data_IF_501256072960
#
_entry.id   IF_501256072960
#
_cell.length_a   1.000
_cell.length_b   1.000
_cell.length_c   1.000
_cell.angle_alpha   90.00
_cell.angle_beta   90.00
_cell.angle_gamma   90.00
#
_symmetry.space_group_name_H-M   'P 1'
#
loop_
_entity.id
_entity.type
_entity.pdbx_description
1 polymer ?
#
# COMPACT_ATOMS: atom_id res chain seq x y z
N UNK A 1 -0.80 61.06 -14.85
CA UNK A 1 0.37 62.18 -14.03
C UNK A 1 0.45 61.78 -12.41
N UNK A 2 1.50 60.58 -12.39
CA UNK A 2 1.82 60.25 -11.25
C UNK A 2 2.76 61.15 -10.11
N UNK A 3 1.92 61.02 -9.28
CA UNK A 3 2.69 61.35 -7.99
C UNK A 3 4.14 61.20 -7.93
N UNK A 4 4.93 61.94 -7.97
CA UNK A 4 6.64 62.05 -7.81
C UNK A 4 6.50 61.74 -6.18
N UNK A 5 5.68 62.02 -5.28
CA UNK A 5 6.08 61.06 -3.98
C UNK A 5 5.58 59.51 -3.56
N UNK A 6 5.16 59.16 -4.62
CA UNK A 6 4.62 58.06 -4.67
C UNK A 6 5.85 56.82 -5.20
N UNK A 7 6.66 57.49 -5.84
CA UNK A 7 7.70 56.39 -6.81
C UNK A 7 8.67 56.73 -5.82
N UNK A 8 9.52 58.47 -4.37
CA UNK A 8 10.24 57.99 -3.70
C UNK A 8 9.76 57.22 -2.74
N UNK A 9 8.69 57.16 -1.77
CA UNK A 9 8.28 55.77 -1.11
C UNK A 9 8.65 54.62 -1.97
N UNK A 10 8.16 54.33 -3.03
CA UNK A 10 8.55 52.59 -3.13
C UNK A 10 9.78 52.28 -3.58
N UNK A 11 10.55 53.40 -4.33
CA UNK A 11 11.90 53.35 -4.24
C UNK A 11 12.79 52.88 -3.13
N UNK A 12 12.13 53.78 -1.81
CA UNK A 12 12.82 53.54 -0.33
C UNK A 12 12.30 52.16 -0.28
N UNK A 13 11.64 51.81 -0.19
CA UNK A 13 10.97 50.67 0.22
C UNK A 13 11.88 49.16 -0.65
N UNK A 14 11.98 49.98 -1.76
CA UNK A 14 13.44 48.83 -2.57
C UNK A 14 13.97 48.67 -2.12
N UNK A 15 14.80 49.98 -1.68
CA UNK A 15 16.30 49.83 -1.37
C UNK A 15 16.14 49.65 0.54
N UNK A 16 15.13 49.84 1.10
CA UNK A 16 15.09 48.94 2.34
C UNK A 16 15.07 47.34 2.27
N UNK A 17 14.32 46.88 1.69
CA UNK A 17 14.18 45.28 1.22
C UNK A 17 15.40 45.10 0.68
N UNK A 18 15.81 45.98 -0.56
CA UNK A 18 17.20 45.30 -0.58
C UNK A 18 18.54 45.22 0.14
N UNK A 19 18.39 45.90 0.98
CA UNK A 19 19.63 46.19 1.95
C UNK A 19 19.31 44.91 3.11
N UNK A 20 17.85 44.85 3.30
CA UNK A 20 17.53 43.99 4.65
C UNK A 20 18.03 42.07 3.88
N UNK A 21 18.03 42.09 2.46
CA UNK A 21 18.48 40.81 1.63
C UNK A 21 19.75 40.47 2.08
N UNK A 22 20.57 41.44 1.65
CA UNK A 22 22.08 41.89 1.77
C UNK A 22 22.90 41.64 3.30
N UNK A 23 22.05 41.81 4.29
CA UNK A 23 22.74 42.24 5.41
C UNK A 23 22.91 40.88 6.15
N UNK A 24 24.19 40.75 7.15
CA UNK A 24 24.86 39.53 7.53
C UNK A 24 23.72 39.19 8.65
N UNK A 25 24.72 37.93 9.39
CA UNK A 25 24.01 37.34 10.72
C UNK A 25 24.68 37.91 11.59
N UNK A 26 23.95 38.44 12.90
CA UNK A 26 25.22 38.02 14.10
C UNK A 26 25.05 37.17 14.42
N UNK A 27 26.31 36.32 15.60
CA UNK A 27 26.35 34.99 16.14
C UNK A 27 27.11 35.59 17.26
N UNK A 28 26.88 34.11 18.11
CA UNK A 28 27.91 33.92 19.02
C UNK A 28 29.10 33.39 18.78
N UNK A 29 30.26 34.05 19.49
CA UNK A 29 31.56 33.46 19.46
C UNK A 29 32.73 33.90 20.24
N UNK A 30 32.54 33.22 21.21
CA UNK A 30 33.27 32.96 23.10
C UNK A 30 34.54 33.51 22.44
N UNK A 31 35.21 33.09 21.64
CA UNK A 31 36.75 32.98 21.19
C UNK A 31 36.85 34.68 19.91
N UNK A 32 35.89 35.49 20.14
CA UNK A 32 35.99 36.19 19.14
C UNK A 32 36.09 37.80 19.92
N UNK A 33 36.52 38.96 19.58
CA UNK A 33 36.49 40.15 20.05
C UNK A 33 34.58 40.23 20.29
N UNK A 34 34.58 41.21 22.00
CA UNK A 34 33.26 41.58 21.95
C UNK A 34 32.56 40.16 22.08
N UNK A 35 32.53 38.68 22.06
CA UNK A 35 31.96 37.78 22.07
C UNK A 35 31.02 37.29 20.85
N UNK A 36 31.29 38.15 19.92
CA UNK A 36 30.19 37.47 19.01
C UNK A 36 31.03 38.08 17.31
N UNK A 37 29.94 38.02 16.64
CA UNK A 37 30.52 38.04 15.25
C UNK A 37 29.75 38.15 13.96
N UNK A 38 29.84 38.60 13.00
CA UNK A 38 29.54 39.09 12.07
C UNK A 38 29.21 38.27 10.78
N UNK A 39 28.48 38.22 10.07
CA UNK A 39 28.94 37.06 8.76
C UNK A 39 28.79 37.66 7.36
N UNK A 40 28.97 37.17 6.35
CA UNK A 40 28.70 37.96 5.30
C UNK A 40 27.56 37.60 4.95
N UNK A 41 26.51 37.96 3.41
CA UNK A 41 25.39 37.60 3.18
C UNK A 41 25.40 36.18 2.74
N UNK A 42 24.45 35.44 2.84
CA UNK A 42 24.26 33.72 3.14
C UNK A 42 25.22 33.31 4.00
N UNK A 43 26.09 33.91 4.98
CA UNK A 43 26.46 33.23 6.04
C UNK A 43 25.38 32.44 6.68
N UNK A 44 26.45 31.46 7.99
CA UNK A 44 25.37 30.84 8.74
C UNK A 44 26.59 31.34 10.35
N UNK A 45 25.53 30.99 11.10
CA UNK A 45 25.93 30.80 12.41
C UNK A 45 26.62 29.23 12.72
N UNK A 46 27.56 29.13 13.62
CA UNK A 46 27.96 27.72 13.77
C UNK A 46 28.09 27.49 15.21
N UNK A 47 27.54 26.03 15.81
CA UNK A 47 27.56 25.77 16.98
C UNK A 47 28.27 24.19 16.83
N UNK A 48 29.47 23.92 17.90
CA UNK A 48 29.74 22.15 17.81
C UNK A 48 30.18 21.86 19.16
N UNK A 49 29.90 20.42 19.57
CA UNK A 49 30.77 20.16 20.60
C UNK A 49 30.78 19.03 20.08
N UNK A 50 32.35 18.65 20.48
CA UNK A 50 33.07 17.28 20.25
C UNK A 50 33.24 16.76 20.93
N UNK A 51 34.29 15.60 21.60
CA UNK A 51 35.19 14.84 22.56
C UNK A 51 36.30 14.96 22.26
N UNK A 52 36.94 15.69 22.95
CA UNK A 52 38.84 15.93 22.98
C UNK A 52 38.87 14.81 24.37
N UNK A 53 39.58 14.27 23.94
CA UNK A 53 40.49 13.55 25.51
C UNK A 53 39.14 12.98 26.50
N UNK A 54 38.09 12.49 25.93
CA UNK A 54 36.83 12.41 26.87
C UNK A 54 36.39 13.71 27.35
N UNK A 55 36.62 14.99 27.29
CA UNK A 55 36.22 15.66 27.51
C UNK A 55 35.51 16.61 26.61
N UNK A 56 33.95 17.01 27.03
CA UNK A 56 32.95 18.08 26.15
C UNK A 56 34.17 19.11 25.70
N UNK A 57 34.13 19.60 24.22
CA UNK A 57 34.90 20.85 24.01
C UNK A 57 33.75 21.76 23.24
N UNK A 58 33.23 23.05 23.51
CA UNK A 58 32.20 23.60 22.70
C UNK A 58 32.74 24.56 22.18
N UNK A 59 32.71 24.84 20.29
CA UNK A 59 33.10 25.61 19.84
C UNK A 59 32.29 26.68 19.05
N UNK A 60 31.80 27.89 18.94
CA UNK A 60 30.52 28.41 18.25
C UNK A 60 31.26 29.73 17.89
N UNK A 61 30.77 30.02 16.04
CA UNK A 61 31.57 31.08 15.62
C UNK A 61 30.66 31.52 14.48
N UNK A 62 30.98 32.24 13.34
CA UNK A 62 30.35 32.30 11.93
C UNK A 62 31.46 31.49 11.25
N UNK A 63 30.18 31.11 10.34
CA UNK A 63 30.40 30.27 8.95
C UNK A 63 30.21 31.67 7.95
N UNK A 64 31.42 31.40 6.72
CA UNK A 64 31.24 32.01 5.76
C UNK A 64 30.36 31.10 4.42
N UNK A 65 30.15 31.44 3.05
CA UNK A 65 29.44 30.83 2.11
C UNK A 65 30.13 30.08 1.58
N UNK A 66 31.53 30.43 1.25
CA UNK A 66 32.67 29.15 1.11
C UNK A 66 32.91 27.94 2.28
N UNK A 67 32.88 28.31 3.24
CA UNK A 67 33.22 26.92 4.37
C UNK A 67 32.23 26.23 4.44
N UNK A 68 30.84 26.42 3.97
CA UNK A 68 29.81 25.80 4.27
C UNK A 68 29.81 24.99 3.09
N UNK A 69 30.23 25.03 1.88
CA UNK A 69 30.08 24.79 0.91
C UNK A 69 31.25 23.14 0.78
N UNK A 70 31.60 22.89 1.85
CA UNK A 70 32.61 22.14 2.15
C UNK A 70 31.76 20.77 3.14
N UNK A 71 30.69 21.04 3.07
CA UNK A 71 29.85 20.12 3.67
C UNK A 71 30.48 19.45 5.01
N UNK A 72 31.28 19.53 5.68
CA UNK A 72 31.76 19.30 6.69
C UNK A 72 31.52 19.84 8.04
N UNK A 73 31.60 21.64 8.23
CA UNK A 73 31.38 22.33 9.26
C UNK A 73 29.30 22.03 9.73
N UNK A 74 28.67 21.64 9.01
CA UNK A 74 27.34 21.41 9.30
C UNK A 74 26.98 19.94 9.89
N UNK A 75 27.57 19.38 9.46
CA UNK A 75 27.41 17.94 9.67
C UNK A 75 27.73 17.01 11.16
N UNK A 76 26.76 16.03 12.08
CA UNK A 76 27.69 15.85 12.70
C UNK A 76 28.02 14.06 12.68
N UNK A 77 28.96 13.73 13.72
CA UNK A 77 29.40 12.48 13.50
C UNK A 77 28.70 12.11 14.84
N UNK A 78 28.69 10.59 14.90
CA UNK A 78 27.73 10.17 15.76
C UNK A 78 28.67 9.17 17.19
N UNK A 79 28.52 9.69 17.88
CA UNK A 79 29.45 9.93 19.21
C UNK A 79 30.87 10.48 19.21
N UNK A 80 31.21 11.42 18.30
CA UNK A 80 32.25 12.19 18.21
C UNK A 80 32.06 13.52 18.18
N UNK A 81 31.43 14.41 17.14
CA UNK A 81 30.85 15.26 17.20
C UNK A 81 29.74 15.69 16.89
N UNK A 82 28.51 16.51 17.62
CA UNK A 82 27.27 17.17 17.10
C UNK A 82 27.54 19.00 17.18
N UNK A 83 27.39 18.56 15.46
CA UNK A 83 27.64 20.33 14.60
C UNK A 83 25.73 20.69 14.53
N UNK A 84 25.93 22.04 14.50
CA UNK A 84 24.66 22.42 14.02
C UNK A 84 24.75 23.88 13.46
N UNK A 85 24.17 24.39 12.42
CA UNK A 85 24.09 25.59 11.44
C UNK A 85 22.34 25.89 11.59
N UNK A 86 22.48 27.17 11.92
CA UNK A 86 21.43 28.49 11.69
C UNK A 86 21.49 29.69 11.29
N UNK A 87 20.36 30.12 10.73
CA UNK A 87 20.36 30.87 10.10
C UNK A 87 19.46 32.28 10.30
N UNK A 88 19.71 32.84 12.04
CA UNK A 88 18.81 34.15 12.25
C UNK A 88 20.28 34.13 12.97
N UNK A 89 19.69 35.92 14.03
CA UNK A 89 20.57 36.64 14.46
C UNK A 89 20.84 35.66 16.27
N UNK A 90 21.86 35.83 16.55
CA UNK A 90 22.70 34.70 17.74
C UNK A 90 21.90 33.36 18.54
N UNK A 91 21.37 32.80 16.89
CA UNK A 91 20.70 31.53 17.01
C UNK A 91 21.43 30.10 17.50
N UNK A 92 22.84 30.27 17.73
CA UNK A 92 23.94 29.28 18.06
C UNK A 92 24.11 29.59 19.46
N UNK A 93 23.28 30.51 19.99
CA UNK A 93 23.44 30.81 21.79
C UNK A 93 23.38 29.45 22.87
N UNK A 94 22.14 28.12 21.75
CA UNK A 94 22.27 27.04 22.55
C UNK A 94 23.49 25.96 23.31
N UNK A 95 22.96 25.24 23.96
CA UNK A 95 24.09 24.44 24.58
C UNK A 95 23.70 23.20 23.81
N UNK A 96 24.80 22.39 23.31
CA UNK A 96 24.92 21.08 22.78
C UNK A 96 25.80 20.44 23.38
N UNK A 97 25.08 19.01 23.94
CA UNK A 97 26.02 17.92 24.26
C UNK A 97 25.70 16.62 23.77
N UNK A 98 27.09 15.99 23.74
CA UNK A 98 27.16 15.00 23.65
C UNK A 98 26.08 14.05 23.96
N UNK A 99 24.96 14.01 24.05
CA UNK A 99 24.14 13.13 24.56
C UNK A 99 24.62 11.68 23.63
N UNK A 100 24.96 10.29 24.42
CA UNK A 100 24.79 8.88 23.51
C UNK A 100 23.19 9.72 23.42
N UNK A 101 23.27 9.21 21.58
CA UNK A 101 21.69 9.22 21.65
C UNK A 101 20.76 7.80 22.98
N UNK A 102 20.21 8.02 23.73
CA UNK A 102 19.32 7.20 24.26
C UNK A 102 18.66 7.08 23.26
N UNK A 103 18.33 5.82 22.59
CA UNK A 103 17.94 6.26 21.36
C UNK A 103 16.46 6.64 21.47
N UNK A 104 16.46 7.46 21.07
CA UNK A 104 14.67 8.18 20.77
C UNK A 104 14.02 7.61 21.15
N UNK A 105 13.36 7.71 22.04
CA UNK A 105 11.94 6.78 22.23
C UNK A 105 10.78 7.18 21.06
N UNK A 106 11.33 7.25 20.01
CA UNK A 106 10.59 6.07 18.94
C UNK A 106 9.85 5.55 19.80
N UNK A 107 8.27 5.43 20.14
CA UNK A 107 8.01 4.48 20.68
C UNK A 107 8.31 3.21 19.84
N UNK A 108 8.78 2.62 19.72
CA UNK A 108 9.29 1.49 18.92
C UNK A 108 8.63 0.68 20.11
N UNK A 109 7.58 0.00 19.77
CA UNK A 109 7.13 -1.00 20.51
C UNK A 109 7.47 -2.10 19.79
N UNK A 110 8.24 -3.35 20.97
CA UNK A 110 9.21 -4.14 20.99
C UNK A 110 8.44 -5.13 19.57
N UNK A 111 9.07 -5.41 19.00
CA UNK A 111 8.78 -6.52 18.30
C UNK A 111 8.11 -7.62 18.74
N UNK A 112 8.28 -8.01 19.86
CA UNK A 112 6.94 -8.35 21.10
C UNK A 112 5.60 -8.29 21.09
N UNK A 113 5.90 -6.74 21.49
CA UNK A 113 4.36 -5.90 21.48
C UNK A 113 3.92 -5.38 20.06
N UNK A 114 4.27 -5.25 19.34
CA UNK A 114 3.80 -4.72 18.21
C UNK A 114 2.99 -6.30 17.09
N UNK A 115 3.78 -7.29 17.75
CA UNK A 115 2.97 -8.90 17.35
C UNK A 115 1.87 -9.10 17.89
N UNK A 116 2.11 -9.32 19.59
CA UNK A 116 1.05 -9.53 20.65
C UNK A 116 -0.09 -8.33 20.18
N UNK A 117 -0.20 -7.33 19.91
CA UNK A 117 -0.98 -6.37 19.30
C UNK A 117 -1.78 -6.30 18.04
N UNK A 118 -1.08 -6.95 16.85
CA UNK A 118 -1.43 -7.33 15.70
C UNK A 118 -2.43 -8.71 16.03
N UNK A 119 -1.71 -9.58 16.23
CA UNK A 119 -2.40 -11.26 16.17
C UNK A 119 -2.91 -11.26 17.17
N UNK A 120 -3.52 -11.01 18.53
CA UNK A 120 -4.50 -10.95 19.54
C UNK A 120 -5.93 -10.57 18.94
N UNK A 121 -5.78 -9.26 18.38
CA UNK A 121 -7.06 -8.75 18.26
C UNK A 121 -7.74 -9.80 16.52
N UNK A 122 -6.25 -10.16 15.72
CA UNK A 122 -6.43 -10.76 14.72
C UNK A 122 -7.22 -12.07 15.24
N UNK A 123 -6.84 -13.01 15.98
CA UNK A 123 -6.97 -14.44 16.65
C UNK A 123 -8.68 -14.00 16.79
N UNK A 124 -8.89 -12.91 17.77
CA UNK A 124 -10.26 -12.66 18.30
C UNK A 124 -11.41 -12.52 17.21
N UNK A 125 -10.87 -11.88 16.50
CA UNK A 125 -12.01 -11.58 15.28
C UNK A 125 -12.43 -12.72 14.53
N UNK A 126 -10.97 -14.20 14.24
CA UNK A 126 -11.42 -14.96 13.76
C UNK A 126 -12.08 -16.06 14.56
N UNK A 127 -11.51 -16.50 16.24
CA UNK A 127 -12.41 -17.48 16.80
C UNK A 127 -14.24 -15.83 16.59
N UNK A 128 -14.13 -15.12 17.06
CA UNK A 128 -15.39 -14.55 16.68
C UNK A 128 -16.34 -14.74 15.64
N UNK A 129 -15.86 -14.80 14.42
CA UNK A 129 -16.34 -15.32 12.69
C UNK A 129 -16.35 -17.03 13.05
N UNK A 130 -15.73 -17.56 13.17
CA UNK A 130 -16.27 -19.09 13.30
C UNK A 130 -16.72 -19.22 14.53
N UNK A 131 -17.25 -18.63 15.83
CA UNK A 131 -18.50 -18.76 16.61
C UNK A 131 -19.80 -18.59 15.69
N UNK A 132 -19.88 -17.15 15.59
CA UNK A 132 -20.52 -17.26 14.96
C UNK A 132 -21.33 -17.71 13.60
N UNK A 133 -20.48 -18.25 12.68
CA UNK A 133 -20.93 -19.02 11.88
C UNK A 133 -21.03 -20.39 12.13
N UNK A 134 -21.07 -20.69 13.34
CA UNK A 134 -21.18 -22.60 14.39
C UNK A 134 -22.49 -22.23 14.62
N UNK A 135 -23.09 -20.34 15.27
CA UNK A 135 -24.28 -20.29 15.41
C UNK A 135 -25.35 -20.84 14.88
N UNK A 136 -24.88 -19.59 13.89
CA UNK A 136 -25.83 -19.60 12.64
C UNK A 136 -26.01 -21.12 11.89
N UNK A 137 -25.27 -21.34 11.68
CA UNK A 137 -25.13 -23.12 11.13
C UNK A 137 -25.88 -23.98 11.82
N UNK A 138 -25.74 -23.99 13.17
CA UNK A 138 -26.74 -24.66 14.42
C UNK A 138 -28.02 -23.94 14.15
N UNK A 139 -28.54 -22.69 13.66
CA UNK A 139 -29.99 -22.81 14.21
C UNK A 139 -29.77 -22.62 12.78
N UNK A 140 -29.34 -23.06 11.47
CA UNK A 140 -29.73 -22.93 10.15
C UNK A 140 -30.44 -24.90 10.58
N UNK A 141 -29.47 -25.77 11.35
CA UNK A 141 -29.55 -26.97 11.26
C UNK A 141 -31.03 -27.46 12.54
N UNK A 142 -30.81 -26.34 13.10
CA UNK A 142 -32.19 -26.60 14.02
C UNK A 142 -33.34 -26.45 13.60
N UNK A 143 -33.73 -25.28 12.70
CA UNK A 143 -34.46 -24.69 11.98
C UNK A 143 -34.84 -25.71 11.00
N UNK A 144 -33.78 -26.30 10.23
CA UNK A 144 -33.96 -27.28 9.39
C UNK A 144 -34.53 -28.41 9.80
N UNK A 145 -34.48 -28.61 11.34
CA UNK A 145 -34.75 -29.67 11.84
C UNK A 145 -36.56 -29.47 12.27
N UNK A 146 -36.54 -28.94 12.91
CA UNK A 146 -38.15 -28.28 13.17
C UNK A 146 -38.73 -28.20 11.85
N UNK A 147 -38.62 -27.86 10.85
CA UNK A 147 -38.71 -27.67 9.34
C UNK A 147 -39.22 -28.96 8.69
N UNK A 148 -38.73 -30.35 9.37
CA UNK A 148 -38.71 -31.60 9.34
C UNK A 148 -39.36 -32.20 10.05
N UNK A 149 -40.38 -31.86 10.71
CA UNK A 149 -41.17 -32.13 11.53
C UNK A 149 -43.05 -31.57 11.47
N UNK A 150 -43.55 -31.09 9.87
CA UNK A 150 -44.17 -31.19 9.96
C UNK A 150 -45.21 -31.56 8.77
N UNK A 151 -45.51 -32.86 9.10
CA UNK A 151 -46.04 -33.72 8.20
C UNK A 151 -47.39 -33.19 7.03
N UNK A 152 -47.96 -33.37 6.09
CA UNK A 152 -48.66 -32.93 5.41
C UNK A 152 -49.89 -31.56 5.73
N UNK A 153 -50.07 -30.93 4.55
CA UNK A 153 -50.59 -30.85 3.12
C UNK A 153 -50.83 -29.51 2.54
N UNK A 154 -51.45 -28.88 1.77
CA UNK A 154 -51.08 -29.49 0.44
C UNK A 154 -50.75 -28.42 -1.09
N UNK A 155 -51.04 -28.37 -2.20
CA UNK A 155 -50.61 -27.98 -3.47
C UNK A 155 -51.33 -26.57 -3.11
N UNK A 156 -50.45 -25.40 -4.14
CA UNK A 156 -50.56 -24.22 -5.08
C UNK A 156 -49.26 -23.84 -5.83
N UNK A 157 -49.97 -23.35 -7.07
CA UNK A 157 -48.92 -23.36 -8.44
C UNK A 157 -48.59 -22.22 -8.60
N UNK A 158 -47.51 -21.24 -8.87
CA UNK A 158 -46.96 -20.71 -9.23
C UNK A 158 -45.41 -20.42 -10.00
N UNK A 159 -44.97 -21.56 -10.50
CA UNK A 159 -44.60 -21.28 -12.02
C UNK A 159 -43.78 -19.68 -11.89
N UNK A 160 -42.44 -20.05 -12.02
CA UNK A 160 -41.85 -19.81 -13.18
C UNK A 160 -40.58 -20.89 -13.15
N UNK A 161 -40.80 -21.71 -14.10
CA UNK A 161 -39.68 -22.65 -15.37
C UNK A 161 -39.53 -21.01 -16.14
N UNK A 162 -38.15 -21.27 -16.64
CA UNK A 162 -38.15 -20.52 -17.62
C UNK A 162 -37.30 -21.79 -18.77
N UNK A 163 -37.48 -22.92 -19.37
CA UNK A 163 -37.30 -24.16 -19.81
C UNK A 163 -36.38 -23.97 -21.42
N UNK A 164 -36.39 -22.82 -21.51
CA UNK A 164 -35.94 -22.26 -23.13
C UNK A 164 -34.71 -21.70 -23.04
N UNK A 165 -33.39 -21.88 -22.18
CA UNK A 165 -32.23 -21.57 -22.59
C UNK A 165 -31.43 -23.18 -22.74
N UNK A 166 -30.88 -23.28 -23.56
CA UNK A 166 -30.30 -24.67 -23.78
C UNK A 166 -28.76 -24.04 -23.58
N UNK A 167 -28.16 -24.52 -23.16
CA UNK A 167 -26.57 -24.78 -22.87
C UNK A 167 -25.71 -23.91 -24.12
N UNK A 168 -26.43 -24.25 -25.57
CA UNK A 168 -26.17 -23.57 -26.62
C UNK A 168 -26.62 -22.23 -26.65
N UNK A 169 -27.45 -21.86 -26.01
CA UNK A 169 -27.83 -20.26 -25.73
C UNK A 169 -27.54 -19.66 -25.02
N UNK A 170 -26.74 -19.85 -23.63
CA UNK A 170 -26.12 -19.26 -23.17
C UNK A 170 -24.53 -19.17 -23.38
N UNK A 171 -24.22 -20.01 -24.40
CA UNK A 171 -22.28 -20.07 -24.90
C UNK A 171 -22.85 -19.21 -26.11
N UNK A 172 -24.31 -19.15 -27.01
CA UNK A 172 -24.39 -17.63 -27.73
C UNK A 172 -24.61 -16.44 -27.29
N UNK A 173 -25.09 -15.91 -26.17
CA UNK A 173 -25.71 -15.00 -25.65
C UNK A 173 -24.22 -14.32 -24.72
N UNK A 174 -23.01 -15.28 -24.58
CA UNK A 174 -21.80 -14.81 -24.15
C UNK A 174 -21.26 -14.09 -24.81
N UNK A 175 -21.33 -14.55 -26.18
CA UNK A 175 -20.64 -14.31 -27.36
C UNK A 175 -20.94 -13.54 -28.78
N UNK A 176 -22.26 -12.56 -28.27
CA UNK A 176 -22.69 -11.95 -29.17
C UNK A 176 -22.47 -10.49 -28.36
N UNK A 177 -22.17 -10.19 -27.18
CA UNK A 177 -21.96 -8.81 -26.86
C UNK A 177 -20.99 -7.94 -27.20
N UNK A 178 -20.73 -7.34 -28.09
CA UNK A 178 -19.58 -6.66 -28.88
C UNK A 178 -19.49 -5.25 -27.80
N UNK A 179 -18.19 -5.64 -26.75
CA UNK A 179 -17.53 -4.48 -26.44
C UNK A 179 -16.11 -5.22 -25.62
N UNK A 180 -15.74 -5.32 -26.05
CA UNK A 180 -13.80 -5.81 -25.89
C UNK A 180 -13.65 -5.10 -24.59
N UNK A 181 -13.79 -5.52 -23.38
CA UNK A 181 -12.92 -5.61 -22.25
C UNK A 181 -13.20 -7.13 -21.00
N UNK A 182 -12.59 -7.67 -21.07
CA UNK A 182 -12.68 -9.08 -20.30
C UNK A 182 -13.48 -9.47 -19.62
N UNK A 183 -13.92 -10.69 -19.52
CA UNK A 183 -13.99 -11.92 -18.46
C UNK A 183 -14.07 -13.05 -19.44
N UNK A 184 -13.47 -14.41 -19.34
CA UNK A 184 -13.14 -15.80 -19.68
C UNK A 184 -13.15 -16.22 -18.19
N UNK A 185 -12.56 -15.53 -16.77
CA UNK A 185 -12.24 -16.21 -15.83
C UNK A 185 -12.93 -16.40 -14.31
N UNK A 186 -13.99 -15.13 -14.61
CA UNK A 186 -15.01 -15.12 -13.23
C UNK A 186 -16.08 -16.27 -13.59
N UNK A 187 -16.10 -16.37 -14.73
CA UNK A 187 -17.38 -17.67 -15.63
C UNK A 187 -16.80 -18.58 -15.46
N UNK A 188 -15.65 -18.98 -16.08
CA UNK A 188 -15.41 -20.83 -15.40
C UNK A 188 -14.92 -20.93 -14.41
N UNK A 189 -14.73 -20.06 -13.39
CA UNK A 189 -14.18 -20.21 -12.15
C UNK A 189 -15.78 -20.34 -11.44
N UNK A 190 -16.75 -19.81 -11.98
CA UNK A 190 -18.06 -20.47 -11.38
C UNK A 190 -19.16 -21.36 -11.47
N UNK A 191 -18.77 -21.83 -13.23
CA UNK A 191 -18.75 -23.45 -13.47
C UNK A 191 -18.28 -24.01 -13.42
N UNK A 192 -17.17 -24.21 -13.22
CA UNK A 192 -16.57 -25.70 -12.71
C UNK A 192 -16.88 -26.04 -11.36
N UNK A 193 -17.64 -24.68 -10.11
CA UNK A 193 -18.14 -25.49 -8.83
C UNK A 193 -19.16 -25.93 -8.74
N UNK A 194 -20.06 -25.82 -10.16
CA UNK A 194 -21.65 -26.21 -10.40
C UNK A 194 -22.03 -27.70 -10.93
N UNK A 195 -20.81 -27.71 -11.42
CA UNK A 195 -20.80 -29.33 -12.15
C UNK A 195 -21.22 -30.12 -11.32
N UNK A 196 -21.51 -30.96 -11.46
CA UNK A 196 -21.38 -32.61 -10.31
C UNK A 196 -20.48 -33.66 -11.24
N UNK A 197 -19.14 -34.15 -11.13
CA UNK A 197 -18.89 -34.93 -11.59
C UNK A 197 -19.59 -36.45 -11.49
N UNK A 198 -19.64 -37.23 -12.23
CA UNK A 198 -20.22 -39.02 -12.87
C UNK A 198 -18.94 -39.79 -12.33
N UNK A 199 -18.35 -40.31 -13.57
CA UNK A 199 -18.09 -41.52 -14.16
C UNK A 199 -16.62 -40.41 -15.40
N UNK A 200 -15.76 -41.35 -14.79
CA UNK A 200 -14.41 -41.13 -15.72
C UNK A 200 -14.65 -42.05 -16.80
N UNK A 201 -14.80 -41.16 -18.05
CA UNK A 201 -14.55 -41.17 -19.11
C UNK A 201 -13.35 -41.58 -20.24
N UNK A 202 -12.40 -41.27 -19.59
CA UNK A 202 -11.10 -41.68 -20.46
C UNK A 202 -9.91 -41.19 -19.55
N UNK A 203 -9.13 -41.44 -19.56
CA UNK A 203 -7.67 -41.05 -19.00
C UNK A 203 -6.45 -41.02 -20.43
N UNK A 204 -5.83 -39.67 -20.90
CA UNK A 204 -5.37 -39.56 -21.53
C UNK A 204 -3.89 -38.85 -20.86
N UNK A 205 -2.42 -38.16 -22.02
CA UNK A 205 -1.45 -38.35 -21.42
C UNK A 205 -1.25 -36.72 -20.38
N UNK A 206 -2.45 -36.15 -21.16
CA UNK A 206 -2.08 -34.54 -20.68
C UNK A 206 -3.44 -34.05 -19.91
N UNK A 207 -3.83 -35.06 -19.24
CA UNK A 207 -5.58 -35.04 -18.17
C UNK A 207 -6.57 -36.56 -18.08
N UNK A 208 -7.42 -36.52 -17.20
CA UNK A 208 -8.46 -37.06 -17.75
C UNK A 208 -9.78 -36.42 -17.51
N UNK A 209 -10.35 -37.00 -18.34
CA UNK A 209 -11.81 -36.54 -18.95
C UNK A 209 -12.93 -37.65 -17.82
N UNK A 210 -13.80 -37.05 -18.03
CA UNK A 210 -15.42 -37.23 -16.86
C UNK A 210 -16.22 -36.48 -17.45
N UNK A 211 -17.03 -37.46 -16.98
CA UNK A 211 -18.67 -37.34 -17.31
C UNK A 211 -19.32 -36.31 -16.20
N UNK A 212 -19.94 -34.81 -16.39
CA UNK A 212 -20.48 -34.49 -15.43
C UNK A 212 -21.60 -33.99 -15.56
N UNK A 213 -22.77 -33.38 -14.44
CA UNK A 213 -23.91 -32.69 -14.97
C UNK A 213 -24.07 -31.24 -14.51
N UNK A 214 -24.22 -30.53 -15.53
CA UNK A 214 -24.35 -29.12 -15.17
C UNK A 214 -25.80 -28.57 -15.56
N UNK A 215 -26.93 -28.10 -14.38
CA UNK A 215 -28.09 -27.62 -15.03
C UNK A 215 -29.01 -28.59 -15.22
N UNK A 216 -28.21 -30.04 -14.91
CA UNK A 216 -29.74 -31.07 -15.55
C UNK A 216 -28.93 -31.72 -17.21
N UNK A 217 -27.96 -31.15 -17.52
CA UNK A 217 -27.44 -31.49 -18.93
C UNK A 217 -25.99 -32.26 -19.11
N UNK A 218 -26.13 -33.67 -19.71
CA UNK A 218 -24.39 -34.15 -19.64
C UNK A 218 -23.43 -33.18 -20.46
N UNK A 219 -21.95 -32.95 -20.06
CA UNK A 219 -20.94 -32.64 -19.92
C UNK A 219 -19.64 -33.24 -20.36
N UNK A 220 -18.92 -32.82 -21.02
CA UNK A 220 -17.75 -33.56 -20.16
C UNK A 220 -16.27 -32.72 -20.01
N UNK A 221 -15.96 -32.98 -18.53
CA UNK A 221 -15.19 -32.33 -17.90
C UNK A 221 -13.29 -33.25 -18.04
N UNK A 222 -12.35 -32.09 -18.73
CA UNK A 222 -11.24 -32.59 -18.96
C UNK A 222 -10.57 -31.85 -17.61
N UNK A 223 -10.13 -32.29 -16.65
CA UNK A 223 -9.25 -32.30 -15.61
C UNK A 223 -7.90 -32.10 -15.83
N UNK A 224 -6.73 -31.64 -16.14
CA UNK A 224 -5.48 -31.30 -16.10
C UNK A 224 -4.77 -31.59 -14.67
N UNK A 225 -3.86 -31.96 -14.47
CA UNK A 225 -2.31 -32.15 -13.47
C UNK A 225 -2.32 -30.62 -13.14
N UNK A 226 -2.43 -29.84 -11.76
CA UNK A 226 -1.20 -28.30 -11.88
C UNK A 226 0.67 -28.42 -12.43
N UNK A 227 1.11 -29.95 -12.90
CA UNK A 227 2.31 -29.98 -13.61
C UNK A 227 2.05 -29.90 -15.22
N UNK A 228 0.73 -29.75 -15.48
CA UNK A 228 0.36 -29.54 -17.12
C UNK A 228 -0.03 -28.40 -17.44
N UNK A 229 -0.40 -27.40 -16.37
CA UNK A 229 -0.48 -26.03 -16.77
C UNK A 229 -0.48 -25.56 -17.96
N UNK A 230 0.71 -25.73 -18.51
CA UNK A 230 1.04 -25.18 -19.86
C UNK A 230 0.18 -26.06 -21.53
N UNK A 231 -0.42 -27.03 -21.00
CA UNK A 231 -0.60 -27.80 -21.89
C UNK A 231 -2.33 -27.30 -21.66
N UNK A 232 -2.82 -27.12 -20.37
CA UNK A 232 -4.29 -26.65 -20.35
C UNK A 232 -4.24 -25.38 -20.71
N UNK A 233 -3.38 -24.37 -20.69
CA UNK A 233 -3.38 -23.12 -21.48
C UNK A 233 -3.78 -23.58 -22.92
N UNK A 234 -2.68 -23.54 -23.60
CA UNK A 234 -2.42 -23.73 -25.06
C UNK A 234 -4.21 -24.65 -25.29
N UNK A 235 -4.55 -25.51 -24.46
CA UNK A 235 -5.92 -26.01 -24.94
C UNK A 235 -7.09 -25.45 -25.29
N UNK A 236 -6.96 -23.96 -23.95
CA UNK A 236 -7.73 -23.39 -23.31
C UNK A 236 -8.00 -22.28 -24.36
N UNK A 237 -6.46 -21.84 -24.57
CA UNK A 237 -6.60 -20.25 -25.63
C UNK A 237 -7.34 -20.99 -27.32
N UNK A 238 -6.91 -22.12 -27.74
CA UNK A 238 -7.53 -22.67 -28.89
C UNK A 238 -8.84 -22.43 -28.93
N UNK A 239 -9.53 -23.37 -27.95
CA UNK A 239 -11.41 -23.49 -27.86
C UNK A 239 -12.21 -21.83 -27.83
N UNK A 240 -10.83 -21.27 -27.05
CA UNK A 240 -11.13 -19.48 -27.10
C UNK A 240 -11.09 -18.74 -28.21
N UNK A 241 -10.85 -19.17 -28.93
CA UNK A 241 -10.19 -18.73 -30.36
C UNK A 241 -11.80 -18.06 -31.06
N UNK A 242 -12.06 -16.72 -31.43
CA UNK A 242 -13.33 -16.60 -32.05
C UNK A 242 -13.27 -17.39 -33.01
N UNK A 243 -13.18 -17.43 -33.99
CA UNK A 243 -12.93 -18.58 -35.20
C UNK A 243 -13.12 -19.70 -35.55
N UNK A 244 -13.13 -20.68 -34.11
CA UNK A 244 -13.32 -21.81 -34.28
C UNK A 244 -14.76 -22.52 -33.90
N UNK A 245 -15.81 -21.63 -33.40
CA UNK A 245 -16.64 -22.39 -33.44
C UNK A 245 -17.66 -22.77 -34.70
N UNK A 246 -17.37 -24.29 -34.77
CA UNK A 246 -18.34 -24.86 -35.76
C UNK A 246 -18.88 -26.41 -35.71
N UNK A 247 -20.51 -26.63 -35.76
CA UNK A 247 -20.58 -27.83 -35.48
C UNK A 247 -19.71 -29.20 -35.75
N UNK A 248 -18.93 -29.04 -36.13
CA UNK A 248 -17.48 -30.27 -36.74
C UNK A 248 -16.45 -30.52 -35.48
N UNK A 249 -16.37 -29.29 -34.44
CA UNK A 249 -15.38 -28.66 -34.09
C UNK A 249 -16.04 -28.80 -32.18
N UNK A 250 -15.56 -29.85 -31.46
CA UNK A 250 -15.57 -29.63 -30.43
C UNK A 250 -16.12 -28.27 -29.73
#
# INVERSE_FOLDING_TARGET
MTDPRKESLQVALVFLCVAQLTAGLRCVCPLCANHTCDTAAEGACWNSVMLIDGKEETVKSCLSPSEMKGQVFCYSSRNVSKRSCCFTDFCNNETLHLHPERPLEELGWSRLQLTVVILVPSCLLCVGILLGVCLVQGHHCAYGRTRKQDPEEPLDDQMQMSPDKSLKDLIYDMSTSGSGSGLPLLVQRTIARTIVLQETIGKGRFGEVWRGKWRGEDVAVKIFSSRDERSWFREAEIYQTIMLRHENIL
#
